data_IF_937986677923
#
_entry.id   IF_937986677923
#
_cell.length_a   1.000
_cell.length_b   1.000
_cell.length_c   1.000
_cell.angle_alpha   90.00
_cell.angle_beta   90.00
_cell.angle_gamma   90.00
#
_symmetry.space_group_name_H-M   'P 1'
#
loop_
_entity.id
_entity.type
_entity.pdbx_description
1 polymer ?
#
# COMPACT_ATOMS: atom_id res chain seq x y z
N UNK A 1 -3.32 23.24 11.73
CA UNK A 1 -3.22 23.07 12.84
C UNK A 1 -1.58 22.74 13.29
N UNK A 2 -0.67 23.14 13.68
CA UNK A 2 0.48 22.81 14.62
C UNK A 2 0.49 21.18 15.61
N UNK A 3 0.94 20.74 14.73
CA UNK A 3 1.16 19.15 15.91
C UNK A 3 2.67 19.99 16.90
N UNK A 4 2.25 19.32 18.21
CA UNK A 4 3.00 19.99 19.35
C UNK A 4 3.51 18.46 20.20
N UNK A 5 4.30 17.78 20.09
CA UNK A 5 5.35 16.70 20.94
C UNK A 5 6.05 16.89 21.59
N UNK A 6 5.26 16.79 23.05
CA UNK A 6 6.33 16.90 24.25
C UNK A 6 6.66 15.31 24.62
N UNK A 7 7.33 14.85 24.33
CA UNK A 7 7.72 12.83 24.30
C UNK A 7 9.12 13.38 24.62
N UNK A 8 9.13 12.17 25.38
CA UNK A 8 11.17 12.30 26.26
C UNK A 8 11.31 10.66 26.16
N UNK A 9 12.40 10.48 25.93
CA UNK A 9 13.32 9.18 25.42
C UNK A 9 14.27 9.26 26.06
N UNK A 10 14.92 8.05 26.43
CA UNK A 10 15.67 7.81 27.45
C UNK A 10 16.58 6.67 27.30
N UNK A 11 17.48 6.90 26.54
CA UNK A 11 18.67 5.89 26.06
C UNK A 11 19.81 5.60 26.74
N UNK A 12 20.23 4.68 27.58
CA UNK A 12 21.35 4.27 27.92
C UNK A 12 22.69 3.65 26.52
N UNK A 13 24.16 4.22 26.94
CA UNK A 13 24.94 3.72 25.76
C UNK A 13 26.22 4.22 26.36
N UNK A 14 27.58 3.27 25.29
CA UNK A 14 28.45 3.30 26.29
C UNK A 14 29.21 4.70 25.32
N UNK A 15 30.14 5.34 25.58
CA UNK A 15 30.95 6.23 25.43
C UNK A 15 31.29 6.09 23.81
N UNK A 16 32.08 4.85 24.07
CA UNK A 16 32.25 3.71 22.73
C UNK A 16 31.28 3.57 21.45
N UNK A 17 30.60 3.17 21.63
CA UNK A 17 29.29 3.64 21.04
C UNK A 17 28.95 4.61 20.66
N UNK A 18 28.72 5.29 21.19
CA UNK A 18 27.92 7.02 20.82
C UNK A 18 28.10 7.45 19.43
N UNK A 19 29.22 7.41 19.06
CA UNK A 19 29.46 7.94 17.43
C UNK A 19 28.95 6.31 16.37
N UNK A 20 28.38 5.45 16.86
CA UNK A 20 27.85 4.57 15.75
C UNK A 20 26.53 4.66 15.46
N UNK A 21 25.64 5.04 16.63
CA UNK A 21 24.20 5.93 16.81
C UNK A 21 23.55 6.37 15.98
N UNK A 22 22.70 6.43 15.56
CA UNK A 22 21.67 7.40 14.84
C UNK A 22 20.31 7.44 15.86
N UNK A 23 20.17 8.89 15.85
CA UNK A 23 18.64 8.39 16.01
C UNK A 23 17.94 8.96 15.01
N UNK A 24 16.82 8.34 14.91
CA UNK A 24 15.90 8.49 13.89
C UNK A 24 14.09 8.42 14.69
N UNK A 25 13.67 9.76 14.78
CA UNK A 25 12.52 10.57 14.57
C UNK A 25 11.74 10.41 13.41
N UNK A 26 10.47 9.61 13.89
CA UNK A 26 9.51 9.15 12.70
C UNK A 26 7.79 9.93 13.46
N UNK A 27 7.43 11.39 12.07
CA UNK A 27 6.32 11.69 12.41
C UNK A 27 4.98 10.67 11.64
N UNK A 28 4.34 10.45 12.54
CA UNK A 28 3.57 9.61 11.44
C UNK A 28 1.79 10.30 11.62
N UNK A 29 1.31 9.97 10.52
CA UNK A 29 -0.12 10.02 10.75
C UNK A 29 -1.22 8.71 10.52
N UNK A 30 -2.06 8.32 11.18
CA UNK A 30 -2.86 7.85 12.03
C UNK A 30 -4.44 7.91 11.50
N UNK A 31 -4.68 7.42 10.52
CA UNK A 31 -6.24 7.88 9.82
C UNK A 31 -6.78 6.56 10.59
N UNK A 32 -8.36 7.13 10.59
CA UNK A 32 -9.58 5.81 10.98
C UNK A 32 -9.27 4.60 10.66
N UNK A 33 -8.72 4.11 10.08
CA UNK A 33 -8.41 2.89 9.47
C UNK A 33 -7.31 2.13 10.65
N UNK A 34 -6.76 2.71 11.26
CA UNK A 34 -5.64 2.34 12.05
C UNK A 34 -4.53 2.00 11.02
N UNK A 35 -4.32 2.76 9.90
CA UNK A 35 -3.32 2.49 9.35
C UNK A 35 -2.02 3.64 9.27
N UNK A 36 -1.19 3.63 10.17
CA UNK A 36 -0.06 4.38 10.27
C UNK A 36 0.74 5.09 8.54
N UNK A 37 1.02 6.35 8.48
CA UNK A 37 1.33 6.59 7.27
C UNK A 37 2.33 7.66 7.87
N UNK A 38 3.68 7.05 7.66
CA UNK A 38 4.68 8.13 7.87
C UNK A 38 4.87 9.45 6.80
N UNK A 39 4.52 10.55 7.85
CA UNK A 39 4.57 12.18 7.39
C UNK A 39 6.08 12.68 7.17
N UNK A 40 6.94 12.05 7.81
CA UNK A 40 8.31 12.87 7.47
C UNK A 40 9.03 12.19 8.71
N UNK A 41 10.71 11.97 8.55
CA UNK A 41 11.51 11.48 9.25
C UNK A 41 12.43 12.75 9.72
N UNK A 42 13.26 12.22 10.71
CA UNK A 42 14.66 13.03 10.28
C UNK A 42 15.76 11.82 11.40
N UNK A 43 16.77 12.06 10.51
CA UNK A 43 17.67 10.97 11.06
C UNK A 43 19.28 11.73 11.45
N UNK A 44 19.18 11.31 12.01
CA UNK A 44 20.68 12.76 12.96
C UNK A 44 21.73 11.21 13.49
N UNK A 45 22.57 11.09 13.04
CA UNK A 45 23.90 10.66 13.91
C UNK A 45 24.61 11.27 14.22
N UNK A 46 24.50 10.33 15.47
CA UNK A 46 25.40 11.26 16.85
C UNK A 46 26.76 11.62 16.96
N UNK A 47 27.29 11.10 16.20
CA UNK A 47 28.69 11.69 15.62
C UNK A 47 28.62 13.06 15.08
N UNK A 48 27.85 13.37 14.39
CA UNK A 48 27.82 14.97 13.39
C UNK A 48 27.33 15.55 14.94
N UNK A 49 27.38 15.59 15.98
CA UNK A 49 27.04 16.68 17.23
C UNK A 49 28.48 16.78 17.65
N UNK A 50 28.95 17.79 18.07
CA UNK A 50 30.13 18.15 18.14
C UNK A 50 30.13 17.90 19.71
N UNK A 51 31.07 17.28 20.57
CA UNK A 51 31.42 17.28 21.98
C UNK A 51 30.08 16.67 22.86
N UNK A 52 29.33 15.57 21.80
CA UNK A 52 28.23 15.24 22.73
C UNK A 52 28.56 14.18 24.05
N UNK A 53 29.83 13.55 24.34
CA UNK A 53 30.39 12.95 25.11
C UNK A 53 30.22 13.36 26.12
N UNK A 54 30.83 14.92 26.11
CA UNK A 54 31.38 16.12 27.06
C UNK A 54 30.02 17.11 27.71
N UNK A 55 29.10 17.01 27.05
CA UNK A 55 27.74 17.89 27.02
C UNK A 55 27.37 17.25 28.53
N UNK A 56 27.25 18.32 29.56
CA UNK A 56 26.44 18.04 30.71
C UNK A 56 24.92 18.43 30.53
N UNK A 57 24.70 19.63 29.55
CA UNK A 57 23.78 20.71 29.46
C UNK A 57 22.56 20.47 28.51
N UNK A 58 21.48 20.63 28.21
CA UNK A 58 20.59 20.18 27.47
C UNK A 58 21.05 21.30 26.05
N UNK A 59 21.32 20.22 24.81
CA UNK A 59 21.21 20.46 23.74
C UNK A 59 19.99 20.64 22.75
N UNK A 60 19.96 21.89 22.01
CA UNK A 60 18.75 21.60 21.08
C UNK A 60 18.85 21.76 19.74
N UNK A 61 18.31 21.01 18.88
CA UNK A 61 18.64 20.55 17.67
C UNK A 61 17.22 21.31 17.03
N UNK A 62 17.55 21.83 15.55
CA UNK A 62 16.58 22.20 14.75
C UNK A 62 16.72 21.55 13.15
N UNK A 63 15.36 20.71 13.01
CA UNK A 63 15.88 19.81 11.79
C UNK A 63 14.45 20.26 10.90
N UNK A 64 14.13 20.80 9.79
CA UNK A 64 13.27 20.35 8.80
C UNK A 64 13.15 18.65 8.90
N UNK A 65 11.43 18.20 8.85
CA UNK A 65 11.23 16.96 8.58
C UNK A 65 11.26 16.29 7.21
N UNK A 66 11.97 15.79 6.76
CA UNK A 66 12.42 15.47 5.32
C UNK A 66 11.01 13.77 5.26
N UNK A 67 10.44 15.03 3.79
CA UNK A 67 9.30 12.96 3.71
C UNK A 67 10.55 11.46 3.13
N UNK A 68 10.02 10.90 3.73
CA UNK A 68 11.09 9.82 3.48
C UNK A 68 10.93 9.35 2.00
N UNK A 69 12.08 8.79 1.94
CA UNK A 69 12.08 8.37 0.10
C UNK A 69 11.31 6.78 0.89
N UNK A 70 10.22 6.91 0.90
CA UNK A 70 9.60 5.59 0.93
C UNK A 70 9.34 4.88 -0.10
N UNK A 71 10.58 4.02 -1.05
CA UNK A 71 10.62 3.07 -2.04
C UNK A 71 9.66 2.10 -1.50
N UNK A 72 8.66 1.88 -2.07
CA UNK A 72 7.89 0.47 -1.63
C UNK A 72 7.84 -0.51 -3.17
N UNK A 73 8.22 0.51 -4.44
CA UNK A 73 7.95 0.16 -5.62
C UNK A 73 7.20 0.63 -6.29
N UNK A 74 6.93 0.37 -7.74
CA UNK A 74 5.83 1.20 -8.53
C UNK A 74 4.75 0.29 -9.31
N UNK A 75 3.71 0.88 -9.63
CA UNK A 75 2.88 0.24 -10.52
C UNK A 75 1.97 0.85 -11.16
N UNK A 76 1.82 0.16 -12.40
CA UNK A 76 1.49 0.44 -14.05
C UNK A 76 -0.39 0.28 -13.90
N UNK A 77 -0.78 1.44 -14.08
CA UNK A 77 -2.13 1.22 -14.53
C UNK A 77 -3.16 2.14 -15.29
N UNK A 78 -3.96 1.29 -15.76
CA UNK A 78 -4.60 2.39 -16.95
C UNK A 78 -6.25 2.51 -15.99
N UNK A 79 -6.50 4.10 -16.14
CA UNK A 79 -7.67 4.08 -15.92
C UNK A 79 -9.37 4.79 -16.65
N UNK A 80 -9.82 4.51 -17.47
CA UNK A 80 -10.96 4.67 -18.21
C UNK A 80 -12.13 5.26 -17.57
N UNK A 81 -12.71 6.31 -17.91
CA UNK A 81 -14.26 6.34 -17.75
C UNK A 81 -15.10 6.60 -18.58
N UNK A 82 -15.92 6.09 -18.59
CA UNK A 82 -17.80 5.74 -19.54
C UNK A 82 -18.66 6.74 -18.89
N UNK A 83 -18.75 8.25 -19.80
CA UNK A 83 -19.97 8.45 -19.13
C UNK A 83 -21.16 8.23 -19.54
N UNK A 84 -21.60 7.62 -20.26
CA UNK A 84 -22.96 6.85 -21.24
C UNK A 84 -23.01 5.78 -20.24
N UNK A 85 -22.03 4.80 -19.25
CA UNK A 85 -22.72 3.73 -18.83
C UNK A 85 -22.14 4.10 -17.73
N UNK A 86 -21.88 5.67 -16.96
CA UNK A 86 -21.35 5.75 -15.84
C UNK A 86 -20.33 4.53 -14.83
N UNK A 87 -19.86 4.56 -15.78
CA UNK A 87 -18.43 3.56 -15.53
C UNK A 87 -16.78 4.32 -15.37
N UNK A 88 -15.80 3.45 -14.22
CA UNK A 88 -14.74 3.62 -14.60
C UNK A 88 -14.12 2.08 -14.15
N UNK A 89 -13.26 2.23 -15.01
CA UNK A 89 -12.48 0.96 -15.69
C UNK A 89 -11.13 1.29 -15.22
N UNK A 90 -10.84 0.01 -14.31
CA UNK A 90 -9.60 0.30 -13.79
C UNK A 90 -8.92 -1.04 -14.28
N UNK A 91 -7.63 -0.73 -15.20
CA UNK A 91 -6.81 -1.81 -15.43
C UNK A 91 -5.55 -1.69 -15.04
N UNK A 92 -5.35 -3.03 -13.65
CA UNK A 92 -4.24 -3.58 -13.40
C UNK A 92 -3.09 -3.71 -13.97
N UNK A 93 -2.30 -3.27 -14.66
CA UNK A 93 -1.16 -3.51 -15.41
C UNK A 93 -0.22 -4.51 -14.58
N UNK A 94 0.91 -3.73 -14.45
CA UNK A 94 1.68 -4.74 -13.58
C UNK A 94 2.68 -3.91 -12.36
N UNK A 95 3.22 -4.00 -11.64
CA UNK A 95 4.24 -3.73 -10.95
C UNK A 95 5.64 -3.52 -10.96
N UNK A 96 6.83 -3.51 -10.33
CA UNK A 96 8.27 -3.00 -10.52
C UNK A 96 8.30 -3.00 -9.03
N UNK A 97 9.25 -3.82 -9.00
CA UNK A 97 10.43 -3.14 -7.64
C UNK A 97 9.94 -2.97 -5.99
N UNK A 98 8.98 -4.01 -6.21
CA UNK A 98 7.99 -3.83 -5.00
C UNK A 98 9.04 -4.61 -3.94
N UNK A 99 8.96 -3.50 -2.67
CA UNK A 99 9.92 -4.21 -1.44
C UNK A 99 9.03 -5.05 -0.77
N UNK A 100 9.25 -6.47 -1.09
CA UNK A 100 8.69 -7.61 -0.09
C UNK A 100 9.51 -8.06 1.12
N UNK A 101 11.13 -7.45 1.27
CA UNK A 101 11.83 -7.42 2.33
C UNK A 101 11.12 -6.85 3.65
N UNK A 102 10.25 -5.88 3.26
CA UNK A 102 9.42 -5.23 4.36
C UNK A 102 8.35 -6.00 5.08
N UNK A 103 7.92 -6.76 4.59
CA UNK A 103 6.80 -7.41 4.76
C UNK A 103 7.12 -9.07 4.98
N UNK A 104 8.13 -9.71 3.89
CA UNK A 104 8.26 -11.30 4.41
C UNK A 104 9.96 -10.96 4.09
N UNK A 105 10.25 -12.70 4.46
CA UNK A 105 11.75 -12.97 4.82
C UNK A 105 12.03 -13.06 3.20
N UNK A 106 11.25 -14.29 2.51
CA UNK A 106 11.03 -14.96 1.15
C UNK A 106 10.94 -14.80 0.37
N UNK A 107 10.89 -14.38 -0.81
CA UNK A 107 10.17 -13.84 -1.93
C UNK A 107 9.43 -15.04 -1.95
N UNK A 108 9.70 -15.92 -2.04
CA UNK A 108 8.80 -17.52 -2.41
C UNK A 108 7.07 -17.13 -1.37
N UNK A 109 7.40 -16.43 -0.34
CA UNK A 109 6.42 -16.15 0.71
C UNK A 109 5.25 -15.13 0.18
N UNK A 110 6.24 -14.67 -0.59
CA UNK A 110 5.34 -13.04 -1.17
C UNK A 110 4.20 -12.89 -2.47
N UNK A 111 2.88 -12.91 -2.16
CA UNK A 111 1.83 -13.38 -3.19
C UNK A 111 1.23 -12.20 -3.02
N UNK A 112 1.62 -10.80 -3.71
CA UNK A 112 1.02 -9.62 -4.22
C UNK A 112 0.04 -9.59 -4.78
N UNK A 113 -0.74 -8.83 -4.36
CA UNK A 113 -2.46 -8.12 -5.09
C UNK A 113 -2.37 -6.94 -4.78
N UNK A 114 -3.13 -6.49 -5.74
CA UNK A 114 -4.03 -4.85 -5.39
C UNK A 114 -5.57 -4.95 -5.41
N UNK A 115 -5.58 -4.42 -4.03
CA UNK A 115 -7.13 -4.23 -3.35
C UNK A 115 -7.37 -2.69 -3.91
N UNK A 116 -8.29 -2.32 -4.84
CA UNK A 116 -8.84 -0.77 -5.00
C UNK A 116 -10.13 -0.77 -3.96
N UNK A 117 -10.27 0.27 -3.80
CA UNK A 117 -11.29 0.51 -2.89
C UNK A 117 -12.06 2.09 -3.55
N UNK A 118 -13.37 2.58 -4.07
CA UNK A 118 -13.66 3.71 -4.25
C UNK A 118 -14.36 4.32 -3.10
N UNK A 119 -14.35 5.42 -2.37
CA UNK A 119 -14.25 5.88 -1.28
C UNK A 119 -15.07 7.33 -1.85
N UNK A 120 -16.14 7.93 -0.94
CA UNK A 120 -16.61 8.98 -0.99
C UNK A 120 -16.21 10.19 -0.49
N UNK A 121 -16.46 11.31 -0.60
CA UNK A 121 -15.69 12.68 -0.05
C UNK A 121 -16.42 12.51 1.65
N UNK A 122 -17.15 11.66 1.81
CA UNK A 122 -17.63 11.65 3.52
C UNK A 122 -16.23 10.63 3.61
N UNK A 123 -15.89 9.90 2.94
CA UNK A 123 -14.64 8.82 3.77
C UNK A 123 -15.24 7.04 3.82
N UNK A 124 -16.59 7.37 3.49
CA UNK A 124 -16.86 6.17 3.56
C UNK A 124 -16.77 5.09 2.33
N UNK A 125 -16.24 3.78 2.27
CA UNK A 125 -16.03 3.10 1.06
C UNK A 125 -17.22 2.76 0.66
N UNK A 126 -17.50 2.98 -0.78
CA UNK A 126 -18.59 3.20 -1.81
C UNK A 126 -18.29 1.21 -2.11
N UNK A 127 -16.86 0.59 -2.67
CA UNK A 127 -17.26 -0.36 -3.15
C UNK A 127 -15.88 -0.78 -3.07
N UNK A 128 -15.37 -2.03 -3.07
CA UNK A 128 -13.87 -2.66 -3.13
C UNK A 128 -13.98 -4.12 -4.05
N UNK A 129 -13.04 -3.78 -4.82
CA UNK A 129 -12.25 -4.57 -5.56
C UNK A 129 -11.00 -4.98 -4.96
N UNK A 130 -10.75 -6.55 -5.68
CA UNK A 130 -9.04 -7.01 -5.48
C UNK A 130 -8.95 -7.84 -7.00
N UNK A 131 -7.19 -7.68 -7.15
CA UNK A 131 -6.62 -8.85 -8.39
C UNK A 131 -6.73 -10.03 -7.82
N UNK A 132 -6.44 -10.76 -8.69
CA UNK A 132 -5.86 -11.58 -8.35
C UNK A 132 -4.16 -12.06 -7.43
N UNK A 133 -3.43 -12.58 -6.67
CA UNK A 133 -2.63 -12.95 -5.76
C UNK A 133 -1.62 -13.55 -7.39
N UNK A 134 -0.21 -13.16 -6.98
CA UNK A 134 1.05 -13.65 -7.92
C UNK A 134 1.86 -14.16 -6.78
N UNK A 135 2.09 -14.85 -6.99
CA UNK A 135 3.67 -15.69 -6.18
C UNK A 135 4.98 -15.58 -6.52
N UNK A 136 5.61 -15.07 -5.75
CA UNK A 136 7.29 -15.24 -5.60
C UNK A 136 7.98 -14.11 -6.38
N UNK A 137 7.00 -13.14 -6.81
CA UNK A 137 7.64 -11.66 -7.62
C UNK A 137 7.31 -11.15 -6.89
N UNK A 138 8.70 -9.83 -7.12
CA UNK A 138 8.82 -8.40 -6.55
C UNK A 138 8.46 -7.92 -7.85
N UNK A 139 8.18 -7.76 -9.17
CA UNK A 139 7.43 -7.87 -10.52
C UNK A 139 6.17 -8.52 -10.82
N UNK A 140 5.13 -8.14 -10.21
CA UNK A 140 4.20 -9.12 -10.91
C UNK A 140 3.50 -8.38 -11.62
N UNK A 141 2.86 -9.61 -13.05
CA UNK A 141 1.91 -8.96 -14.25
C UNK A 141 0.85 -9.07 -13.81
N UNK A 142 -0.40 -8.77 -13.86
CA UNK A 142 -1.97 -8.84 -13.84
C UNK A 142 -2.45 -8.78 -15.25
N UNK A 143 -2.79 -7.46 -15.56
CA UNK A 143 -3.79 -7.21 -16.84
C UNK A 143 -5.13 -7.23 -16.80
N UNK A 144 -5.16 -7.34 -15.36
CA UNK A 144 -6.83 -7.33 -15.00
C UNK A 144 -7.45 -6.36 -15.04
N UNK A 145 -8.61 -6.05 -15.27
CA UNK A 145 -9.83 -4.70 -15.49
C UNK A 145 -10.65 -4.81 -14.15
N UNK A 146 -10.48 -3.90 -13.73
CA UNK A 146 -11.63 -3.89 -12.55
C UNK A 146 -12.53 -2.91 -12.52
N UNK A 147 -13.95 -3.37 -12.93
CA UNK A 147 -14.88 -2.07 -13.21
C UNK A 147 -15.76 -1.93 -12.12
N UNK A 148 -15.87 -0.44 -11.72
CA UNK A 148 -16.91 0.58 -10.93
C UNK A 148 -17.53 1.37 -11.46
N UNK A 149 -19.36 0.90 -10.74
CA UNK A 149 -20.32 2.23 -11.09
C UNK A 149 -20.10 3.18 -10.62
N UNK A 150 -20.04 4.33 -11.57
CA UNK A 150 -19.56 5.87 -10.81
C UNK A 150 -20.23 6.65 -11.55
N UNK A 151 -21.56 7.54 -11.19
CA UNK A 151 -22.46 8.46 -11.31
C UNK A 151 -21.38 9.74 -11.74
N UNK A 152 -21.53 10.20 -12.72
CA UNK A 152 -20.55 11.44 -13.14
C UNK A 152 -21.08 13.09 -12.08
N UNK A 153 -22.08 12.81 -11.69
CA UNK A 153 -22.25 13.82 -10.25
C UNK A 153 -21.17 13.33 -8.98
N UNK A 154 -20.98 12.15 -9.14
CA UNK A 154 -19.73 11.54 -7.99
C UNK A 154 -18.43 11.60 -8.52
N UNK A 155 -17.74 12.11 -9.32
CA UNK A 155 -16.67 11.98 -10.03
C UNK A 155 -16.01 12.92 -9.09
N UNK A 156 -16.04 13.58 -8.86
CA UNK A 156 -15.38 14.91 -8.48
C UNK A 156 -15.39 14.41 -6.95
N UNK A 157 -16.28 14.21 -5.87
CA UNK A 157 -16.10 13.86 -4.75
C UNK A 157 -15.50 12.50 -4.39
N UNK A 158 -15.26 11.50 -5.11
CA UNK A 158 -14.66 10.38 -4.62
C UNK A 158 -13.22 10.00 -4.99
N UNK A 159 -12.49 9.25 -3.73
CA UNK A 159 -11.29 9.15 -3.88
C UNK A 159 -11.38 8.23 -3.83
N UNK A 160 -10.06 7.75 -5.19
CA UNK A 160 -9.85 6.04 -5.30
C UNK A 160 -8.40 5.50 -4.72
N UNK A 161 -8.56 4.48 -3.90
CA UNK A 161 -7.64 4.44 -3.12
C UNK A 161 -7.13 2.72 -3.46
N UNK A 162 -5.58 2.76 -3.94
CA UNK A 162 -5.15 1.48 -4.53
C UNK A 162 -4.15 1.06 -3.28
N UNK A 163 -4.11 -0.48 -2.80
CA UNK A 163 -3.68 -0.35 -1.53
C UNK A 163 -2.60 -2.04 -2.45
N UNK A 164 -1.69 -2.40 -2.50
CA UNK A 164 -1.01 -3.21 -2.29
C UNK A 164 -0.75 -4.11 -0.85
N UNK A 165 -1.34 -5.46 -1.27
CA UNK A 165 -1.17 -6.24 -0.02
C UNK A 165 -0.14 -7.56 -0.47
N UNK A 166 0.35 -8.12 0.80
CA UNK A 166 0.78 -9.64 0.00
C UNK A 166 0.02 -10.48 0.90
N UNK A 167 -0.58 -11.59 0.92
CA UNK A 167 -1.24 -12.78 1.10
C UNK A 167 -0.16 -13.87 1.63
N UNK A 168 -0.48 -14.01 2.95
CA UNK A 168 0.60 -15.09 3.15
C UNK A 168 0.14 -16.42 2.53
N UNK A 169 1.31 -17.21 2.31
CA UNK A 169 1.48 -18.43 1.37
C UNK A 169 0.59 -19.42 2.53
N UNK A 170 -0.48 -20.40 2.36
CA UNK A 170 -0.63 -21.39 2.77
C UNK A 170 -0.13 -22.32 2.33
N UNK A 171 0.90 -23.35 3.19
CA UNK A 171 1.38 -24.05 2.73
C UNK A 171 0.47 -25.29 2.55
N UNK A 172 0.26 -25.87 1.36
CA UNK A 172 -0.68 -27.13 0.96
C UNK A 172 0.13 -28.40 1.83
N UNK A 173 0.03 -28.33 2.74
CA UNK A 173 0.27 -29.91 3.08
C UNK A 173 -0.58 -31.26 2.42
N UNK A 174 0.22 -31.94 1.47
CA UNK A 174 -0.43 -32.54 0.61
C UNK A 174 -0.97 -33.92 1.84
N UNK A 175 -2.32 -33.37 2.26
CA UNK A 175 -3.11 -34.71 2.47
C UNK A 175 -2.53 -35.92 1.76
N UNK A 176 -2.20 -37.04 2.65
CA UNK A 176 -1.79 -38.85 1.84
C UNK A 176 -2.78 -39.33 1.03
N UNK A 177 -4.35 -38.67 0.79
CA UNK A 177 -5.74 -39.21 -0.05
C UNK A 177 -5.15 -38.47 -1.56
N UNK A 178 -3.97 -37.94 -1.75
CA UNK A 178 -4.20 -37.28 -3.12
C UNK A 178 -3.08 -38.12 -3.90
N UNK A 179 -2.61 -39.14 -3.87
CA UNK A 179 -1.61 -39.95 -4.20
C UNK A 179 -1.99 -40.55 -5.85
N UNK A 180 -3.26 -40.69 -6.06
CA UNK A 180 -3.94 -41.32 -6.82
C UNK A 180 -4.65 -40.61 -7.84
N UNK A 181 -4.74 -39.86 -8.16
CA UNK A 181 -5.02 -38.45 -9.45
C UNK A 181 -4.17 -38.23 -10.55
N UNK A 182 -4.76 -38.97 -11.82
CA UNK A 182 -3.36 -38.20 -13.00
C UNK A 182 -3.53 -36.34 -12.97
N UNK A 183 -2.91 -36.07 -13.78
CA UNK A 183 -2.73 -34.85 -14.08
C UNK A 183 -2.78 -34.22 -15.42
N UNK A 184 -4.08 -34.75 -15.33
CA UNK A 184 -5.45 -33.81 -16.81
C UNK A 184 -6.28 -33.58 -16.02
N UNK A 185 -6.48 -32.33 -15.49
CA UNK A 185 -7.61 -31.37 -15.52
C UNK A 185 -7.56 -30.50 -14.60
N UNK A 186 -6.80 -28.96 -14.88
CA UNK A 186 -6.86 -27.56 -14.09
C UNK A 186 -7.54 -26.58 -15.24
N UNK A 187 -8.73 -26.81 -14.94
CA UNK A 187 -9.69 -25.99 -15.94
C UNK A 187 -10.23 -24.74 -14.53
N UNK A 188 -9.80 -23.16 -14.94
CA UNK A 188 -10.03 -22.75 -14.05
C UNK A 188 -11.42 -22.47 -13.54
N UNK A 189 -11.54 -22.23 -12.21
CA UNK A 189 -13.27 -22.17 -11.50
C UNK A 189 -12.89 -20.73 -10.86
N UNK A 190 -13.66 -19.79 -12.17
CA UNK A 190 -14.03 -18.75 -11.39
C UNK A 190 -14.68 -18.95 -10.06
N UNK A 191 -14.73 -17.57 -9.57
CA UNK A 191 -15.82 -17.91 -8.00
C UNK A 191 -16.59 -16.97 -8.53
N UNK A 192 -18.19 -16.80 -8.86
CA UNK A 192 -19.50 -16.31 -8.52
C UNK A 192 -19.77 -16.06 -7.32
N UNK A 193 -19.08 -14.89 -6.74
CA UNK A 193 -19.52 -14.84 -5.12
C UNK A 193 -20.96 -14.33 -5.04
N UNK A 194 -21.94 -15.26 -4.84
CA UNK A 194 -23.24 -14.73 -4.10
C UNK A 194 -23.07 -15.75 -2.78
N UNK A 195 -23.49 -14.94 -1.46
CA UNK A 195 -23.47 -14.91 -0.88
C UNK A 195 -24.48 -15.78 -0.01
N UNK A 196 -23.82 -16.94 0.70
CA UNK A 196 -24.59 -17.73 2.28
C UNK A 196 -23.74 -17.97 3.29
N UNK A 197 -24.47 -17.75 4.23
CA UNK A 197 -23.52 -17.71 5.64
C UNK A 197 -23.89 -18.92 6.12
N UNK A 198 -22.71 -19.50 7.21
CA UNK A 198 -22.62 -20.09 7.99
C UNK A 198 -21.41 -21.61 8.16
N UNK A 199 -20.64 -21.23 9.07
CA UNK A 199 -19.78 -22.16 9.91
C UNK A 199 -18.52 -21.52 10.07
N UNK A 200 -18.74 -20.99 11.09
CA UNK A 200 -17.16 -20.60 11.96
C UNK A 200 -16.48 -21.90 12.79
N UNK A 201 -15.61 -22.57 11.71
CA UNK A 201 -14.54 -23.31 12.31
C UNK A 201 -13.31 -22.30 12.82
N UNK A 202 -13.13 -22.02 13.80
CA UNK A 202 -11.25 -21.48 13.63
C UNK A 202 -10.40 -21.54 13.24
N UNK A 203 -10.40 -21.02 11.85
CA UNK A 203 -8.94 -21.21 11.55
C UNK A 203 -8.55 -20.17 11.69
N UNK A 204 -7.20 -19.99 11.75
CA UNK A 204 -6.27 -18.38 12.34
C UNK A 204 -5.93 -17.97 11.32
N UNK A 205 -7.25 -17.10 10.28
CA UNK A 205 -7.21 -16.35 9.28
C UNK A 205 -5.90 -15.47 9.49
N UNK A 206 -4.37 -15.98 9.08
CA UNK A 206 -3.09 -15.44 8.49
C UNK A 206 -3.85 -13.70 8.06
N UNK A 207 -3.89 -12.75 8.38
CA UNK A 207 -3.74 -11.63 7.96
C UNK A 207 -2.74 -10.97 6.88
N UNK A 208 -3.68 -10.66 6.14
CA UNK A 208 -3.09 -10.00 4.65
C UNK A 208 -2.00 -9.01 5.28
N UNK A 209 -1.07 -8.83 4.83
CA UNK A 209 0.14 -7.62 5.32
C UNK A 209 0.00 -6.29 3.85
N UNK A 210 0.43 -5.14 4.97
CA UNK A 210 0.24 -4.42 3.49
C UNK A 210 1.70 -3.98 3.09
N UNK A 211 1.95 -3.74 2.04
CA UNK A 211 3.08 -3.77 1.54
C UNK A 211 3.16 -2.06 1.07
N UNK A 212 1.75 -1.24 0.25
CA UNK A 212 2.27 0.37 0.03
C UNK A 212 0.70 0.68 -0.74
N UNK A 213 0.53 1.90 -0.84
CA UNK A 213 -0.89 2.53 -1.00
C UNK A 213 -0.41 3.88 -2.17
N UNK A 214 -1.53 4.00 -2.61
CA UNK A 214 -1.44 5.10 -3.46
C UNK A 214 -2.92 5.40 -4.05
N UNK A 215 -3.59 7.02 -3.62
CA UNK A 215 -4.61 7.48 -3.91
C UNK A 215 -4.65 8.75 -4.72
N UNK A 216 -5.98 8.42 -5.51
CA UNK A 216 -6.37 9.66 -7.04
C UNK A 216 -7.49 9.89 -6.63
N UNK A 217 -7.71 11.07 -7.21
CA UNK A 217 -9.39 11.53 -7.19
C UNK A 217 -8.78 13.30 -7.57
N UNK A 218 -9.60 14.45 -7.41
CA UNK A 218 -9.77 15.65 -7.67
C UNK A 218 -8.96 16.07 -6.29
N UNK A 219 -9.02 15.71 -4.98
CA UNK A 219 -8.70 16.41 -3.87
C UNK A 219 -7.86 16.49 -3.38
N UNK A 220 -6.71 14.80 -4.08
CA UNK A 220 -5.12 14.13 -3.69
C UNK A 220 -4.44 15.28 -3.41
N UNK A 221 -3.54 14.79 -2.36
CA UNK A 221 -2.63 16.14 -2.25
C UNK A 221 -1.25 15.63 -3.64
N UNK A 222 -1.16 14.61 -4.28
CA UNK A 222 0.00 14.39 -5.12
C UNK A 222 -0.73 15.03 -6.78
N UNK A 223 0.58 15.74 -7.44
CA UNK A 223 0.39 15.95 -8.84
C UNK A 223 0.04 15.29 -9.54
N UNK A 224 0.73 14.49 -9.38
CA UNK A 224 0.90 13.38 -10.71
C UNK A 224 -0.95 12.68 -10.58
N UNK A 225 -0.75 12.00 -9.09
CA UNK A 225 -1.87 11.45 -8.88
C UNK A 225 -3.04 12.04 -9.50
N UNK A 226 -2.81 13.54 -9.00
CA UNK A 226 -4.48 14.27 -9.54
C UNK A 226 -4.33 14.67 -11.07
N UNK A 227 -3.68 14.57 -11.84
CA UNK A 227 -3.44 15.08 -12.94
C UNK A 227 -3.53 13.37 -14.02
N UNK A 228 -3.10 12.32 -13.42
CA UNK A 228 -4.05 11.04 -14.07
C UNK A 228 -5.08 11.30 -13.84
N UNK A 229 -6.16 11.55 -12.37
CA UNK A 229 -7.50 11.12 -12.45
C UNK A 229 -8.44 12.04 -13.54
N UNK A 230 -7.52 13.19 -13.27
CA UNK A 230 -8.53 14.46 -14.16
C UNK A 230 -7.98 14.25 -16.14
N UNK A 231 -7.06 13.67 -16.46
CA UNK A 231 -6.85 13.59 -17.71
C UNK A 231 -7.95 11.79 -17.87
N UNK A 232 -8.92 11.31 -17.21
CA UNK A 232 -10.23 10.58 -17.75
C UNK A 232 -11.11 11.27 -17.74
N UNK A 233 -11.29 12.37 -17.10
CA UNK A 233 -12.32 13.56 -17.62
C UNK A 233 -12.13 14.45 -18.98
N UNK A 234 -10.85 14.61 -19.11
CA UNK A 234 -10.63 15.51 -20.32
C UNK A 234 -10.85 14.14 -21.49
N UNK A 235 -10.42 12.85 -21.53
CA UNK A 235 -10.33 12.06 -22.56
C UNK A 235 -10.93 10.87 -22.03
N UNK A 236 -12.70 11.25 -22.12
CA UNK A 236 -13.40 9.82 -21.73
C UNK A 236 -13.30 9.20 -22.94
N UNK A 237 -13.33 7.75 -22.79
CA UNK A 237 -13.70 6.31 -23.12
C UNK A 237 -12.33 5.84 -23.46
N UNK A 238 -11.21 6.66 -23.58
CA UNK A 238 -9.76 6.44 -23.56
C UNK A 238 -9.42 5.59 -22.27
N UNK A 239 -8.35 4.39 -22.43
CA UNK A 239 -7.19 4.36 -21.25
C UNK A 239 -6.31 5.29 -21.20
N UNK A 240 -5.97 5.83 -20.10
CA UNK A 240 -5.12 6.90 -19.60
C UNK A 240 -4.01 5.71 -18.79
N UNK A 241 -2.75 5.61 -18.95
CA UNK A 241 -2.12 4.10 -18.37
C UNK A 241 -0.62 5.35 -17.84
N UNK A 242 -0.11 5.41 -16.76
CA UNK A 242 0.79 5.68 -16.16
C UNK A 242 1.34 4.85 -14.89
N UNK A 243 2.81 4.74 -14.56
CA UNK A 243 3.35 4.30 -13.50
C UNK A 243 3.04 5.59 -12.44
N UNK A 244 3.11 4.95 -11.36
CA UNK A 244 3.13 5.69 -10.24
C UNK A 244 3.56 4.95 -9.04
N UNK A 245 4.37 5.38 -7.80
CA UNK A 245 5.25 4.78 -6.96
C UNK A 245 4.44 5.06 -5.84
N UNK A 246 4.58 3.69 -5.11
CA UNK A 246 3.82 3.48 -3.64
C UNK A 246 3.86 4.14 -2.78
N UNK A 247 3.61 4.48 -1.91
CA UNK A 247 3.75 4.79 -0.20
C UNK A 247 3.28 4.46 0.83
#
# INVERSE_FOLDING_TARGET
MTPAFNQSFVVETNKSQLKELVVKLVVMDVDKWASPTTVGEVIQPLRDIKNLATIDHKTTLNYFVAQPKLDFGEVLFGLSYLPTAQRLSVSVIKASNLKYTNVVEDINDFCPYIRVLLISGSGRVIKKKKTTWRPGTASPVWNETLIFDLPQSQVEHVTFLLVMCTRPRIAVTPTPSDASRPPDDLQAQHPNDQSSPLHDVGHNKKQDRYVGKLSLGCHVRGDEQRRHWLSIMAAPRKVVSKWHSLK
#
